data_IF_088114106080
#
_entry.id   IF_088114106080
#
_cell.length_a   1.000
_cell.length_b   1.000
_cell.length_c   1.000
_cell.angle_alpha   90.00
_cell.angle_beta   90.00
_cell.angle_gamma   90.00
#
_symmetry.space_group_name_H-M   'P 1'
#
loop_
_entity.id
_entity.type
_entity.pdbx_description
1 polymer ?
#
# COMPACT_ATOMS: atom_id res chain seq x y z
N UNK A 1 -7.38 -6.25 23.22
CA UNK A 1 -7.89 -6.27 21.74
C UNK A 1 -6.74 -4.99 21.10
N UNK A 2 -6.05 -6.00 20.22
CA UNK A 2 -4.94 -5.40 19.19
C UNK A 2 -5.74 -4.75 17.57
N UNK A 3 -5.57 -3.37 17.65
CA UNK A 3 -6.18 -2.88 16.26
C UNK A 3 -4.90 -3.27 15.11
N UNK A 4 -5.36 -4.72 15.00
CA UNK A 4 -4.35 -5.23 14.06
C UNK A 4 -4.97 -4.33 12.25
N UNK A 5 -3.81 -3.48 12.08
CA UNK A 5 -4.09 -2.70 10.68
C UNK A 5 -4.27 -3.77 9.53
N UNK A 6 -3.46 -4.71 9.67
CA UNK A 6 -3.97 -6.11 8.53
C UNK A 6 -5.16 -6.55 8.17
N UNK A 7 -5.78 -6.65 9.74
CA UNK A 7 -7.53 -7.24 9.56
C UNK A 7 -8.27 -5.84 8.64
N UNK A 8 -8.04 -4.72 8.52
CA UNK A 8 -8.98 -3.71 8.14
C UNK A 8 -8.25 -3.90 6.34
N UNK A 9 -6.72 -4.22 5.99
CA UNK A 9 -6.55 -4.49 4.82
C UNK A 9 -7.24 -5.51 3.92
N UNK A 10 -7.27 -6.82 4.65
CA UNK A 10 -7.83 -7.88 4.11
C UNK A 10 -9.42 -7.80 3.94
N UNK A 11 -10.28 -7.14 4.94
CA UNK A 11 -11.82 -6.63 4.81
C UNK A 11 -11.84 -5.71 3.64
N UNK A 12 -11.31 -4.73 3.33
CA UNK A 12 -11.34 -4.38 1.91
C UNK A 12 -10.60 -4.65 0.67
N UNK A 13 -9.44 -5.87 1.05
CA UNK A 13 -9.48 -6.92 -0.45
C UNK A 13 -10.03 -7.72 -0.45
N UNK A 14 -11.37 -8.18 0.35
CA UNK A 14 -11.97 -9.06 -0.24
C UNK A 14 -13.27 -8.35 -0.35
N UNK A 15 -13.55 -7.44 -0.41
CA UNK A 15 -14.67 -6.86 -0.90
C UNK A 15 -13.93 -6.09 -2.82
N UNK A 16 -13.31 -6.44 -3.35
CA UNK A 16 -12.51 -6.84 -4.60
C UNK A 16 -11.68 -5.16 -5.06
N UNK A 17 -11.66 -4.44 -2.99
CA UNK A 17 -10.95 -3.10 -3.81
C UNK A 17 -9.38 -3.36 -4.09
N UNK A 18 -8.71 -2.73 -4.98
CA UNK A 18 -7.78 -2.56 -4.91
C UNK A 18 -6.34 -1.78 -3.68
N UNK A 19 -5.56 -2.32 -2.93
CA UNK A 19 -5.25 -1.37 -1.99
C UNK A 19 -4.06 -0.76 -1.62
N UNK A 20 -4.10 0.38 -1.67
CA UNK A 20 -2.61 1.17 -1.64
C UNK A 20 -2.64 1.21 0.14
N UNK A 21 -1.48 1.20 0.44
CA UNK A 21 -0.99 1.22 2.02
C UNK A 21 0.14 2.13 1.98
N UNK A 22 0.25 3.15 2.74
CA UNK A 22 1.10 3.92 3.25
C UNK A 22 1.54 3.90 4.76
N UNK A 23 2.92 3.63 5.18
CA UNK A 23 3.48 3.88 6.15
C UNK A 23 4.68 3.73 6.36
N UNK A 24 5.43 3.85 7.62
CA UNK A 24 6.83 4.17 8.48
C UNK A 24 7.46 3.58 9.12
N UNK A 25 6.25 2.46 9.97
CA UNK A 25 6.61 1.53 11.39
C UNK A 25 6.31 0.33 10.80
N UNK A 26 7.45 -0.89 12.28
CA UNK A 26 7.20 -1.63 12.07
C UNK A 26 5.78 -2.37 12.48
N UNK A 27 4.93 -1.53 13.04
CA UNK A 27 3.58 -1.96 13.50
C UNK A 27 2.88 -1.59 12.35
N UNK A 28 3.26 -0.95 10.79
CA UNK A 28 2.24 -1.45 9.70
C UNK A 28 3.17 -2.38 8.79
N UNK A 29 3.69 -3.04 8.69
CA UNK A 29 4.60 -4.43 8.54
C UNK A 29 3.18 -5.37 7.72
N UNK A 30 2.21 -5.62 8.94
CA UNK A 30 1.35 -6.52 8.57
C UNK A 30 0.45 -6.26 7.48
N UNK A 31 0.31 -4.77 7.77
CA UNK A 31 -0.64 -4.35 6.68
C UNK A 31 -0.03 -3.92 5.27
N UNK A 32 1.05 -3.91 5.21
CA UNK A 32 2.37 -3.78 3.62
C UNK A 32 2.05 -5.07 3.01
N UNK A 33 2.25 -5.71 3.76
CA UNK A 33 2.48 -7.64 3.17
C UNK A 33 1.10 -7.56 2.58
N UNK A 34 0.01 -7.35 3.35
CA UNK A 34 -1.52 -7.88 2.68
C UNK A 34 -2.14 -6.82 1.33
N UNK A 35 -1.33 -5.47 1.38
CA UNK A 35 -1.54 -4.45 0.36
C UNK A 35 -1.31 -5.14 -1.07
N UNK A 36 -1.90 -4.58 -2.21
CA UNK A 36 -1.53 -4.69 -3.48
C UNK A 36 -0.56 -3.35 -4.01
N UNK A 37 -0.32 -2.05 -3.38
CA UNK A 37 0.77 -1.08 -3.54
C UNK A 37 1.01 -0.83 -2.21
N UNK A 38 2.26 -0.53 -1.40
CA UNK A 38 3.22 -0.06 -0.39
C UNK A 38 3.89 1.07 -0.80
N UNK A 39 3.75 2.12 -0.26
CA UNK A 39 4.00 3.10 -0.12
C UNK A 39 4.84 3.34 1.51
N UNK A 40 7.00 3.08 1.41
CA UNK A 40 7.20 2.73 2.62
C UNK A 40 8.49 4.27 3.22
N UNK A 41 8.52 4.08 4.10
CA UNK A 41 9.43 4.92 4.94
C UNK A 41 9.93 4.74 6.00
N UNK A 42 11.51 4.98 5.89
CA UNK A 42 12.02 4.69 7.64
C UNK A 42 12.25 3.33 7.40
N UNK A 43 12.33 2.53 8.99
CA UNK A 43 12.21 1.34 9.31
C UNK A 43 10.88 0.63 8.58
N UNK A 44 10.15 0.91 7.82
CA UNK A 44 8.96 0.09 6.78
C UNK A 44 10.00 -0.23 5.89
N UNK A 45 10.59 0.91 5.22
CA UNK A 45 11.25 0.71 3.70
C UNK A 45 12.36 -0.31 4.05
N UNK A 46 13.09 -0.01 4.98
CA UNK A 46 14.41 -1.00 5.56
C UNK A 46 13.84 -2.92 5.68
N UNK A 47 12.84 -2.77 5.91
CA UNK A 47 12.07 -3.91 6.27
C UNK A 47 11.66 -4.36 5.16
N UNK A 48 10.40 -3.87 4.69
CA UNK A 48 10.27 -4.29 2.66
C UNK A 48 10.77 -4.56 1.70
N UNK A 49 12.53 -4.27 2.30
CA UNK A 49 13.75 -4.34 1.22
C UNK A 49 14.56 -5.31 1.81
N UNK A 50 14.36 -6.11 2.80
CA UNK A 50 14.56 -7.06 3.38
C UNK A 50 14.35 -8.62 3.61
N UNK A 51 12.92 -8.07 3.45
CA UNK A 51 11.63 -9.42 2.90
C UNK A 51 11.38 -9.34 1.46
N UNK A 52 12.25 -8.31 0.87
CA UNK A 52 11.84 -8.52 -0.94
C UNK A 52 10.53 -8.51 -1.09
N UNK A 53 9.99 -7.10 -0.12
CA UNK A 53 8.36 -7.16 -0.09
C UNK A 53 8.35 -5.97 -1.39
N UNK A 54 7.46 -5.58 -2.18
CA UNK A 54 7.11 -4.73 -3.20
C UNK A 54 7.12 -3.43 -2.83
N UNK A 55 7.68 -2.22 -2.65
CA UNK A 55 7.23 -1.30 -2.72
C UNK A 55 7.97 -0.03 -2.72
N UNK A 56 7.25 1.43 -2.98
CA UNK A 56 8.15 2.02 -3.25
C UNK A 56 8.19 3.46 -2.19
N UNK A 57 9.32 3.38 -1.85
CA UNK A 57 9.80 4.60 -0.99
C UNK A 57 9.35 6.34 -1.28
N UNK A 58 9.03 6.62 -0.49
CA UNK A 58 8.89 7.75 -0.53
C UNK A 58 9.60 8.80 0.73
N UNK A 59 9.50 10.06 0.56
CA UNK A 59 9.91 10.94 1.43
C UNK A 59 9.21 11.77 2.38
N UNK A 60 7.88 12.14 1.20
CA UNK A 60 6.87 12.95 1.84
C UNK A 60 5.79 12.76 1.18
N UNK A 61 4.76 12.65 1.55
CA UNK A 61 3.01 13.27 0.99
C UNK A 61 3.12 13.50 -0.44
N UNK A 62 3.55 14.27 -1.01
CA UNK A 62 3.97 14.64 -2.50
C UNK A 62 4.06 14.08 -3.00
N UNK A 63 5.15 12.82 -2.64
CA UNK A 63 5.69 12.03 -3.77
C UNK A 63 4.31 10.48 -3.77
N UNK A 64 4.02 10.46 -2.69
CA UNK A 64 2.83 9.71 -2.90
C UNK A 64 1.50 10.08 -3.31
N UNK A 65 1.28 11.46 -3.50
CA UNK A 65 0.05 12.42 -4.39
C UNK A 65 0.45 11.74 -5.57
N UNK A 66 1.79 12.39 -6.74
CA UNK A 66 2.22 12.12 -7.63
C UNK A 66 2.10 10.54 -8.15
N UNK A 67 2.16 9.64 -7.12
CA UNK A 67 1.91 8.43 -7.31
C UNK A 67 0.80 7.96 -7.89
N UNK A 68 0.08 8.27 -7.19
CA UNK A 68 -1.58 8.14 -7.08
C UNK A 68 -2.25 8.55 -8.15
N UNK A 69 -1.65 10.28 -8.46
CA UNK A 69 -2.10 11.05 -9.81
C UNK A 69 -1.81 9.77 -10.51
N UNK A 70 -0.79 9.97 -11.12
CA UNK A 70 -0.60 8.93 -12.22
C UNK A 70 -0.84 7.59 -12.28
N UNK A 71 -1.41 6.94 -11.43
CA UNK A 71 -2.21 5.60 -11.30
C UNK A 71 -4.01 6.49 -11.57
N UNK A 72 -4.19 7.32 -11.32
CA UNK A 72 -5.52 7.73 -11.19
C UNK A 72 -6.02 8.69 -12.28
N UNK A 73 -4.98 8.79 -13.18
CA UNK A 73 -4.98 9.85 -14.60
C UNK A 73 -5.30 8.92 -15.40
N UNK A 74 -5.04 7.58 -15.13
CA UNK A 74 -5.47 6.76 -16.36
C UNK A 74 -6.83 5.46 -16.02
N UNK A 75 -7.38 5.99 -14.65
CA UNK A 75 -8.37 5.33 -14.34
C UNK A 75 -9.43 6.30 -14.54
N UNK A 76 -10.01 6.30 -15.11
CA UNK A 76 -11.90 6.94 -15.01
C UNK A 76 -12.46 5.66 -14.36
N UNK A 77 -12.70 6.13 -12.71
CA UNK A 77 -14.12 5.99 -12.05
C UNK A 77 -14.03 4.35 -11.95
N UNK A 78 -13.44 3.29 -10.86
CA UNK A 78 -13.83 2.58 -9.95
C UNK A 78 -12.17 2.05 -9.71
N UNK A 79 -12.18 1.89 -8.52
CA UNK A 79 -11.00 1.28 -7.42
C UNK A 79 -11.53 -0.38 -7.31
N UNK A 80 -11.48 -0.62 -8.62
CA UNK A 80 -11.65 -1.75 -8.95
C UNK A 80 -10.27 -2.67 -10.07
N UNK A 81 -9.10 -3.53 -9.41
CA UNK A 81 -7.89 -4.14 -9.61
C UNK A 81 -8.29 -4.21 -10.92
N UNK A 82 -7.08 -3.60 -11.79
CA UNK A 82 -6.40 -3.73 -12.99
C UNK A 82 -6.02 -5.59 -12.83
N UNK A 83 -6.95 -5.51 -14.23
CA UNK A 83 -6.34 -6.78 -15.00
C UNK A 83 -5.33 -7.24 -15.05
N UNK A 84 -4.60 -7.83 -14.32
CA UNK A 84 -3.11 -8.37 -14.75
C UNK A 84 -3.88 -9.71 -15.51
N UNK A 85 -3.18 -9.31 -16.97
CA UNK A 85 -2.70 -10.41 -17.82
C UNK A 85 -1.57 -11.66 -17.74
#
# INVERSE_FOLDING_TARGET
MGNSKGVVVDSYREQGHYIVYVGDGMSDFEAAIRADLVFAHRVLADECERQEIPFRQFTDFGDVLKAVEEMTTGLSRNGKRPNVS
#
